data_IF_978948467469
#
_entry.id   IF_978948467469
#
_cell.length_a   1.000
_cell.length_b   1.000
_cell.length_c   1.000
_cell.angle_alpha   90.00
_cell.angle_beta   90.00
_cell.angle_gamma   90.00
#
_symmetry.space_group_name_H-M   'P 1'
#
loop_
_entity.id
_entity.type
_entity.pdbx_description
1 polymer ?
#
# COMPACT_ATOMS: atom_id res chain seq x y z
N UNK A 1 -1.08 -23.13 5.24
CA UNK A 1 0.40 -23.48 3.98
C UNK A 1 1.63 -23.16 3.47
N UNK A 2 2.28 -23.39 4.74
CA UNK A 2 3.46 -22.43 4.51
C UNK A 2 4.16 -23.38 2.47
N UNK A 3 4.20 -21.54 1.81
CA UNK A 3 4.84 -22.25 0.70
C UNK A 3 6.12 -21.75 0.55
N UNK A 4 6.87 -22.61 0.92
CA UNK A 4 8.85 -22.14 0.40
C UNK A 4 8.98 -21.59 -1.03
N UNK A 5 9.40 -20.31 -0.95
CA UNK A 5 9.30 -19.71 -2.01
C UNK A 5 10.84 -20.03 -2.92
N UNK A 6 11.46 -20.39 -2.24
CA UNK A 6 13.38 -21.23 -2.74
C UNK A 6 13.38 -22.15 -3.48
N UNK A 7 12.21 -23.09 -3.73
CA UNK A 7 12.03 -24.11 -4.17
C UNK A 7 10.74 -24.16 -5.20
N UNK A 8 10.82 -25.34 -6.23
CA UNK A 8 9.98 -25.51 -6.97
C UNK A 8 10.08 -24.63 -8.56
N UNK A 9 9.14 -24.50 -9.51
CA UNK A 9 8.95 -23.84 -10.43
C UNK A 9 8.71 -22.34 -10.20
N UNK A 10 9.64 -21.43 -10.94
CA UNK A 10 9.74 -19.71 -10.23
C UNK A 10 8.40 -19.04 -10.02
N UNK A 11 7.74 -19.26 -11.69
CA UNK A 11 6.61 -18.34 -12.20
C UNK A 11 5.16 -19.05 -11.04
N UNK A 12 5.15 -20.31 -11.35
CA UNK A 12 4.13 -20.90 -10.28
C UNK A 12 4.11 -20.32 -8.61
N UNK A 13 5.33 -20.52 -8.11
CA UNK A 13 5.41 -20.02 -6.78
C UNK A 13 4.86 -18.56 -6.50
N UNK A 14 5.57 -18.30 -7.60
CA UNK A 14 5.11 -16.78 -7.33
C UNK A 14 3.74 -16.17 -7.88
N UNK A 15 3.27 -16.86 -8.33
CA UNK A 15 2.01 -16.60 -8.76
C UNK A 15 0.95 -17.02 -7.81
N UNK A 16 1.07 -18.57 -7.39
CA UNK A 16 0.49 -18.94 -5.66
C UNK A 16 0.32 -18.30 -4.56
N UNK A 17 1.62 -17.69 -3.99
CA UNK A 17 1.51 -16.44 -3.31
C UNK A 17 1.15 -15.13 -3.45
N UNK A 18 1.26 -14.65 -5.27
CA UNK A 18 1.09 -13.54 -5.32
C UNK A 18 -0.29 -13.11 -5.27
N UNK A 19 -1.53 -14.07 -5.81
CA UNK A 19 -2.92 -14.02 -6.33
C UNK A 19 -3.64 -13.95 -4.83
N UNK A 20 -3.40 -14.56 -3.67
CA UNK A 20 -3.98 -14.03 -2.37
C UNK A 20 -3.40 -12.46 -1.86
N UNK A 21 -2.35 -12.25 -1.99
CA UNK A 21 -2.68 -10.86 -1.74
C UNK A 21 -3.22 -9.64 -2.48
N UNK A 22 -3.32 -10.21 -3.72
CA UNK A 22 -3.72 -9.46 -4.84
C UNK A 22 -5.58 -9.42 -4.31
N UNK A 23 -6.04 -10.74 -4.44
CA UNK A 23 -7.34 -10.68 -3.67
C UNK A 23 -8.03 -10.21 -2.53
N UNK A 24 -6.71 -9.93 -1.72
CA UNK A 24 -6.77 -8.97 -0.21
C UNK A 24 -6.89 -7.84 -0.56
N UNK A 25 -6.14 -7.21 -0.97
CA UNK A 25 -6.53 -6.02 -1.37
C UNK A 25 -7.53 -5.59 -2.00
N UNK A 26 -7.71 -6.15 -3.40
CA UNK A 26 -8.88 -6.09 -3.77
C UNK A 26 -10.30 -5.95 -3.37
N UNK A 27 -10.52 -6.88 -1.82
CA UNK A 27 -11.14 -7.01 -1.01
C UNK A 27 -11.35 -6.07 -0.38
N UNK A 28 -10.25 -5.29 -0.14
CA UNK A 28 -10.43 -4.08 1.04
C UNK A 28 -10.58 -3.15 0.37
N UNK A 29 -10.45 -2.84 -1.24
CA UNK A 29 -11.14 -2.15 -1.95
C UNK A 29 -12.65 -1.86 -2.05
N UNK A 30 -13.07 -3.12 -2.51
CA UNK A 30 -14.38 -3.09 -2.11
C UNK A 30 -15.47 -2.87 -1.05
N UNK A 31 -14.64 -3.35 0.34
CA UNK A 31 -15.47 -2.92 1.33
C UNK A 31 -15.00 -1.54 1.57
N UNK A 32 -14.05 -0.85 1.47
CA UNK A 32 -14.22 0.56 1.65
C UNK A 32 -15.42 1.40 0.55
N UNK A 33 -15.36 0.64 -0.28
CA UNK A 33 -16.45 1.41 -1.37
C UNK A 33 -18.09 1.19 -0.81
N UNK A 34 -18.48 -0.16 -0.17
CA UNK A 34 -19.19 -0.09 0.55
C UNK A 34 -19.54 0.45 1.63
N UNK A 35 -18.27 0.99 2.42
CA UNK A 35 -18.65 1.32 3.54
C UNK A 35 -19.14 2.84 3.50
N UNK A 36 -18.66 3.32 2.47
CA UNK A 36 -18.33 4.64 1.53
C UNK A 36 -19.72 4.62 1.21
N UNK A 37 -20.90 4.16 0.56
CA UNK A 37 -21.58 3.80 -0.01
C UNK A 37 -23.05 4.11 1.19
N UNK A 38 -22.92 3.31 2.25
CA UNK A 38 -23.34 2.82 3.66
C UNK A 38 -23.68 4.15 3.81
N UNK A 39 -22.53 4.94 4.26
CA UNK A 39 -22.47 6.31 4.94
C UNK A 39 -23.17 7.30 4.18
N UNK A 40 -22.53 7.55 2.50
CA UNK A 40 -23.66 8.51 1.96
C UNK A 40 -25.55 8.76 1.59
N UNK A 41 -25.08 6.97 2.05
CA UNK A 41 -26.90 5.95 1.79
C UNK A 41 -27.61 6.79 3.09
N UNK A 42 -27.09 6.61 4.31
CA UNK A 42 -28.19 6.58 5.45
C UNK A 42 -27.69 7.58 5.93
N UNK A 43 -26.43 8.46 6.23
CA UNK A 43 -26.43 9.60 6.80
C UNK A 43 -26.01 10.55 6.13
N UNK A 44 -26.32 10.63 4.92
CA UNK A 44 -26.18 11.93 3.87
C UNK A 44 -24.89 12.09 3.15
N UNK A 45 -24.57 13.64 2.85
CA UNK A 45 -23.24 13.92 2.26
C UNK A 45 -22.59 14.68 3.43
N UNK A 46 -23.24 14.83 4.18
CA UNK A 46 -22.42 15.67 5.61
C UNK A 46 -21.56 15.00 6.39
N UNK A 47 -22.14 14.09 6.48
CA UNK A 47 -21.41 12.46 6.92
C UNK A 47 -20.39 12.08 6.16
N UNK A 48 -20.75 11.90 4.93
CA UNK A 48 -20.17 11.65 3.76
C UNK A 48 -18.34 12.44 3.78
N UNK A 49 -18.59 13.79 4.01
CA UNK A 49 -17.79 14.73 3.84
C UNK A 49 -16.86 14.57 5.14
N UNK A 50 -17.37 14.39 6.13
CA UNK A 50 -16.42 14.35 7.45
C UNK A 50 -15.75 13.18 7.34
N UNK A 51 -16.32 11.92 7.15
CA UNK A 51 -15.78 10.65 6.95
C UNK A 51 -14.43 11.01 5.71
N UNK A 52 -14.93 11.03 4.89
CA UNK A 52 -13.97 11.54 3.67
C UNK A 52 -12.79 11.89 3.64
N UNK A 53 -13.02 13.13 4.32
CA UNK A 53 -12.00 13.40 5.16
C UNK A 53 -10.84 13.29 6.13
N UNK A 54 -11.45 12.64 7.32
CA UNK A 54 -11.05 11.28 7.99
C UNK A 54 -10.45 10.31 7.12
N UNK A 55 -10.61 9.52 6.15
CA UNK A 55 -10.19 8.87 5.05
C UNK A 55 -8.99 8.96 4.23
N UNK A 56 -8.49 10.58 4.49
CA UNK A 56 -7.40 11.04 3.79
C UNK A 56 -6.09 10.49 4.70
N UNK A 57 -6.71 11.02 6.29
CA UNK A 57 -5.46 11.33 7.62
C UNK A 57 -5.20 9.87 7.59
N UNK A 58 -6.58 9.05 7.86
CA UNK A 58 -6.18 7.70 8.28
C UNK A 58 -5.36 6.94 7.30
N UNK A 59 -5.34 7.01 5.95
CA UNK A 59 -4.81 6.61 4.79
C UNK A 59 -3.51 6.67 4.62
N UNK A 60 -3.18 7.97 5.36
CA UNK A 60 -1.78 8.48 5.47
C UNK A 60 -0.94 8.03 6.90
N UNK A 61 -1.84 7.56 7.65
CA UNK A 61 -0.93 7.37 9.17
C UNK A 61 -1.01 5.42 8.91
N UNK A 62 -1.87 5.06 8.17
CA UNK A 62 -2.13 3.32 8.13
C UNK A 62 -0.76 3.33 6.95
N UNK A 63 -0.43 4.07 5.78
CA UNK A 63 0.75 3.80 4.89
C UNK A 63 1.82 3.89 5.77
N UNK A 64 2.19 4.71 6.86
CA UNK A 64 2.99 5.02 7.91
C UNK A 64 3.74 3.48 8.34
N UNK A 65 2.05 2.46 9.25
CA UNK A 65 2.19 1.33 9.43
C UNK A 65 2.56 0.24 8.63
N UNK A 66 1.91 0.54 7.48
CA UNK A 66 2.10 -0.57 6.76
C UNK A 66 3.83 -0.72 5.61
N UNK A 67 4.06 0.63 5.31
CA UNK A 67 5.80 0.79 4.86
C UNK A 67 6.61 -0.13 6.48
N UNK A 68 6.54 0.48 8.04
CA UNK A 68 7.17 -0.22 8.58
C UNK A 68 7.00 -1.43 8.98
N UNK A 69 6.10 -2.13 8.47
CA UNK A 69 5.77 -3.71 8.50
C UNK A 69 6.22 -4.09 7.36
N UNK A 70 6.34 -3.43 6.31
CA UNK A 70 6.99 -4.19 5.10
C UNK A 70 8.27 -4.23 4.71
N UNK A 71 8.89 -3.35 5.64
CA UNK A 71 10.15 -3.28 5.58
C UNK A 71 10.49 -4.06 6.32
N UNK A 72 9.98 -4.37 7.62
CA UNK A 72 10.45 -5.74 8.75
C UNK A 72 10.72 -7.23 8.01
N UNK A 73 9.49 -7.07 7.00
CA UNK A 73 8.81 -8.24 6.48
C UNK A 73 9.86 -8.71 5.57
N UNK A 74 10.59 -7.82 4.86
CA UNK A 74 11.97 -7.67 4.20
C UNK A 74 13.03 -8.54 4.77
N UNK A 75 13.12 -8.25 5.70
CA UNK A 75 14.23 -8.58 6.95
C UNK A 75 14.32 -10.09 7.40
N UNK A 76 12.80 -10.38 7.43
CA UNK A 76 12.46 -11.42 8.13
C UNK A 76 12.26 -12.55 6.78
N UNK A 77 11.93 -12.42 5.48
CA UNK A 77 12.06 -12.92 4.24
C UNK A 77 13.48 -13.61 4.36
N UNK A 78 14.62 -12.39 4.30
CA UNK A 78 16.01 -12.81 4.24
C UNK A 78 16.56 -13.55 5.36
N UNK A 79 15.77 -13.73 6.36
CA UNK A 79 16.54 -14.14 8.15
C UNK A 79 15.93 -15.52 7.59
N UNK A 80 14.89 -15.94 7.20
CA UNK A 80 14.16 -17.36 7.03
C UNK A 80 14.73 -17.87 5.59
N UNK A 81 15.35 -17.28 4.70
CA UNK A 81 15.90 -17.83 3.66
C UNK A 81 17.16 -18.31 4.01
N UNK A 82 17.78 -17.92 4.75
CA UNK A 82 19.10 -18.13 5.37
C UNK A 82 19.27 -19.06 6.67
N UNK A 83 17.72 -19.68 6.97
CA UNK A 83 17.72 -20.00 8.33
C UNK A 83 18.00 -20.38 9.47
N UNK A 84 18.36 -18.52 9.51
CA UNK A 84 18.90 -17.65 10.73
C UNK A 84 17.12 -17.70 11.42
N UNK A 85 17.24 -18.95 12.03
CA UNK A 85 16.33 -18.76 13.64
C UNK A 85 16.14 -17.88 14.41
N UNK A 86 17.75 -17.83 15.10
CA UNK A 86 17.71 -16.98 15.93
C UNK A 86 17.82 -15.33 15.43
N UNK A 87 17.99 -15.24 14.39
CA UNK A 87 18.45 -13.56 13.86
C UNK A 87 16.89 -13.49 13.55
N UNK A 88 16.05 -14.01 13.15
CA UNK A 88 14.65 -13.87 12.63
C UNK A 88 14.06 -13.79 13.42
N UNK A 89 14.08 -14.53 15.24
CA UNK A 89 13.42 -14.62 16.18
C UNK A 89 13.79 -13.29 16.84
N UNK A 90 14.81 -12.64 16.96
CA UNK A 90 15.51 -11.40 17.57
C UNK A 90 14.97 -9.92 16.57
N UNK A 91 14.76 -10.25 15.27
CA UNK A 91 14.07 -9.43 14.24
C UNK A 91 12.69 -9.02 14.46
N UNK A 92 11.84 -10.03 14.80
CA UNK A 92 10.62 -10.20 15.37
C UNK A 92 10.23 -9.20 16.42
N UNK A 93 11.02 -9.70 17.57
CA UNK A 93 11.64 -8.55 18.75
C UNK A 93 11.37 -7.03 18.35
N UNK A 94 12.22 -6.53 17.85
CA UNK A 94 12.28 -5.95 17.18
C UNK A 94 11.67 -4.86 16.81
N UNK A 95 11.42 -5.69 15.94
CA UNK A 95 9.92 -5.23 14.89
C UNK A 95 9.03 -4.98 15.81
N UNK A 96 8.69 -5.60 16.32
CA UNK A 96 7.66 -5.90 17.35
C UNK A 96 7.40 -4.45 18.51
N UNK A 97 8.72 -4.27 18.76
CA UNK A 97 8.58 -2.89 19.77
C UNK A 97 8.91 -2.03 18.96
N UNK A 98 9.28 -1.60 18.02
CA UNK A 98 9.41 -0.35 16.99
C UNK A 98 8.31 -0.16 16.59
N UNK A 99 7.27 -0.96 15.72
CA UNK A 99 5.80 -0.91 14.79
C UNK A 99 5.00 -0.55 16.46
N UNK A 100 4.86 -0.97 17.78
CA UNK A 100 4.39 -0.77 18.86
C UNK A 100 4.49 0.39 19.38
N UNK A 101 6.01 0.91 19.34
CA UNK A 101 6.15 2.44 19.56
C UNK A 101 5.65 3.54 19.13
N UNK A 102 5.82 2.85 17.50
CA UNK A 102 5.68 4.25 16.50
C UNK A 102 4.42 4.02 16.30
N UNK A 103 2.98 3.01 17.05
CA UNK A 103 1.61 3.37 16.96
C UNK A 103 1.25 4.00 18.00
N UNK A 104 1.91 3.40 19.25
CA UNK A 104 0.99 4.41 20.62
C UNK A 104 2.19 5.91 20.65
N UNK A 105 3.04 5.94 19.73
CA UNK A 105 3.23 7.67 19.69
C UNK A 105 2.48 8.57 18.66
N UNK A 106 2.01 7.58 17.23
CA UNK A 106 0.86 7.62 16.57
C UNK A 106 -0.45 8.13 17.28
N UNK A 107 -0.77 7.32 18.52
CA UNK A 107 -2.41 7.66 18.44
C UNK A 107 -1.89 8.27 19.69
N UNK A 108 -0.65 8.77 20.68
CA UNK A 108 -1.23 9.65 21.59
C UNK A 108 -1.18 10.79 20.82
N UNK A 109 -0.27 11.28 19.92
CA UNK A 109 -0.09 12.97 18.64
C UNK A 109 -1.38 12.79 18.29
N UNK A 110 -2.21 11.59 17.51
CA UNK A 110 -3.64 12.04 17.25
C UNK A 110 -4.66 12.69 18.25
N UNK A 111 -4.45 11.76 19.30
CA UNK A 111 -5.49 12.26 20.41
C UNK A 111 -5.39 13.64 20.93
N UNK A 112 -4.07 13.87 21.39
CA UNK A 112 -3.65 15.29 21.43
C UNK A 112 -3.72 16.53 20.70
N UNK A 113 -3.56 16.09 19.42
CA UNK A 113 -3.64 16.90 18.18
C UNK A 113 -5.28 16.91 17.66
N UNK A 114 -5.99 16.39 18.06
CA UNK A 114 -6.98 16.08 17.43
C UNK A 114 -7.96 17.95 16.72
N UNK A 115 -7.86 18.12 17.84
CA UNK A 115 -8.36 19.92 17.17
C UNK A 115 -7.70 20.68 15.89
N UNK A 116 -6.14 20.24 16.17
CA UNK A 116 -5.60 21.50 15.61
C UNK A 116 -5.31 20.53 14.05
N UNK A 117 -5.74 19.07 14.18
CA UNK A 117 -6.15 17.87 12.80
C UNK A 117 -7.60 18.87 12.09
N UNK A 118 -8.18 19.03 13.05
CA UNK A 118 -9.60 19.31 12.53
C UNK A 118 -9.50 20.98 11.46
N UNK A 119 -8.63 21.82 12.76
CA UNK A 119 -8.31 23.13 11.64
C UNK A 119 -7.42 23.03 10.71
N UNK A 120 -6.37 21.68 10.38
CA UNK A 120 -5.24 21.58 9.55
C UNK A 120 -6.56 21.36 8.01
N UNK A 121 -7.19 20.47 8.18
CA UNK A 121 -8.17 20.00 7.66
C UNK A 121 -9.60 20.92 7.21
N UNK A 122 -9.46 22.07 7.56
CA UNK A 122 -10.12 23.11 6.70
C UNK A 122 -11.90 23.04 7.10
N UNK A 123 -12.38 21.57 7.93
CA UNK A 123 -13.39 21.20 8.20
C UNK A 123 -14.40 22.16 8.60
N UNK A 124 -15.17 22.29 7.74
CA UNK A 124 -16.77 23.52 8.17
C UNK A 124 -17.10 23.40 9.42
N UNK A 125 -17.64 24.06 9.72
CA UNK A 125 -18.13 24.48 11.12
C UNK A 125 -19.37 23.59 11.80
N UNK A 126 -20.39 23.60 10.88
CA UNK A 126 -20.84 22.59 11.18
C UNK A 126 -20.52 21.11 10.80
N UNK A 127 -19.36 20.77 10.60
CA UNK A 127 -18.93 19.50 10.31
C UNK A 127 -18.39 18.77 10.92
N UNK A 128 -17.80 20.05 12.21
CA UNK A 128 -16.66 19.67 13.24
C UNK A 128 -16.95 18.49 14.17
N UNK A 129 -18.12 18.61 14.90
CA UNK A 129 -18.55 17.56 15.69
C UNK A 129 -18.54 16.46 15.77
N UNK A 130 -19.44 16.03 13.95
CA UNK A 130 -19.33 15.51 13.33
C UNK A 130 -17.67 14.47 12.67
N UNK A 131 -17.02 15.16 12.62
CA UNK A 131 -15.49 14.75 12.45
C UNK A 131 -14.76 14.26 13.66
N UNK A 132 -15.42 14.79 14.64
CA UNK A 132 -13.67 15.03 16.12
C UNK A 132 -14.66 13.40 16.32
N UNK A 133 -16.49 13.29 16.14
CA UNK A 133 -17.13 12.06 17.15
C UNK A 133 -15.95 11.03 16.17
N UNK A 134 -16.23 11.02 14.43
CA UNK A 134 -15.93 10.01 14.01
C UNK A 134 -13.89 9.70 14.40
N UNK A 135 -13.36 10.38 14.48
CA UNK A 135 -11.89 10.54 14.72
C UNK A 135 -11.25 10.06 16.15
N UNK A 136 -12.35 10.03 17.03
CA UNK A 136 -12.03 9.55 18.18
C UNK A 136 -12.33 8.32 18.36
N UNK A 137 -13.43 7.66 17.81
CA UNK A 137 -13.54 6.18 17.37
C UNK A 137 -12.69 5.71 16.71
N UNK A 138 -12.40 6.07 15.43
CA UNK A 138 -11.71 5.11 14.47
C UNK A 138 -10.05 5.16 15.13
N UNK A 139 -9.65 6.49 15.23
CA UNK A 139 -7.78 5.94 15.95
C UNK A 139 -8.15 5.05 16.85
N UNK A 140 -9.00 4.72 17.68
CA UNK A 140 -8.61 3.58 18.49
C UNK A 140 -8.58 2.59 17.83
N UNK A 141 -8.37 2.70 16.53
CA UNK A 141 -8.26 1.15 15.18
C UNK A 141 -6.66 1.35 15.21
N UNK A 142 -5.83 2.16 15.63
CA UNK A 142 -4.56 2.15 15.13
C UNK A 142 -4.11 1.06 15.53
N UNK A 143 -4.08 0.63 16.39
CA UNK A 143 -3.91 -0.95 17.48
C UNK A 143 -4.05 -1.96 16.31
N UNK A 144 -5.58 -1.82 16.56
CA UNK A 144 -5.65 -3.30 15.16
C UNK A 144 -5.06 -3.62 13.99
N UNK A 145 -4.57 -2.34 13.36
CA UNK A 145 -4.06 -1.61 11.91
C UNK A 145 -2.60 -2.35 12.25
N UNK A 146 -2.00 -1.85 13.21
CA UNK A 146 -0.61 -2.42 13.74
C UNK A 146 -0.47 -4.06 13.56
N UNK A 147 -1.53 -4.65 14.81
CA UNK A 147 -1.66 -5.93 14.87
C UNK A 147 -1.85 -6.85 13.69
N UNK A 148 -2.76 -6.37 12.79
CA UNK A 148 -2.97 -6.98 11.72
C UNK A 148 -1.85 -6.85 10.68
N UNK A 149 -1.09 -6.04 10.22
CA UNK A 149 0.24 -5.61 9.44
C UNK A 149 1.60 -6.25 9.15
N UNK A 150 1.60 -6.45 11.41
CA UNK A 150 2.56 -6.60 11.53
C UNK A 150 2.72 -8.38 11.41
N UNK A 151 1.64 -9.06 11.82
CA UNK A 151 1.19 -10.88 11.85
C UNK A 151 1.29 -10.56 10.25
N UNK A 152 0.28 -9.93 9.43
CA UNK A 152 0.17 -10.37 8.43
C UNK A 152 2.12 -10.33 7.46
N UNK A 153 2.55 -9.11 7.85
CA UNK A 153 4.17 -9.24 7.17
C UNK A 153 4.64 -10.36 7.66
N UNK A 154 5.00 -11.05 8.99
CA UNK A 154 5.43 -12.12 9.34
C UNK A 154 5.00 -13.04 8.74
N UNK A 155 3.43 -13.51 8.41
CA UNK A 155 3.15 -14.66 7.84
C UNK A 155 3.55 -14.67 6.53
N UNK A 156 3.61 -13.98 5.85
CA UNK A 156 4.13 -13.21 4.03
C UNK A 156 5.35 -13.24 3.98
N UNK A 157 5.77 -12.91 5.20
CA UNK A 157 7.46 -13.32 5.17
C UNK A 157 8.03 -14.74 4.96
N UNK A 158 7.52 -15.89 6.10
CA UNK A 158 7.43 -17.24 5.69
C UNK A 158 6.60 -18.13 4.70
N UNK A 159 6.17 -17.30 3.53
CA UNK A 159 5.50 -17.59 2.36
C UNK A 159 3.83 -18.21 2.57
N UNK A 160 3.56 -17.20 3.64
CA UNK A 160 1.76 -17.94 3.85
C UNK A 160 1.07 -16.53 4.03
N UNK A 161 0.69 -16.42 2.14
CA UNK A 161 -0.32 -15.09 1.84
C UNK A 161 -1.86 -15.77 2.02
N UNK A 162 -2.02 -16.64 2.35
CA UNK A 162 -3.43 -17.22 2.26
C UNK A 162 -4.29 -17.04 3.37
N UNK A 163 -3.60 -16.87 4.82
CA UNK A 163 -3.89 -16.95 5.90
C UNK A 163 -4.39 -15.21 6.36
N UNK A 164 -3.36 -14.09 5.94
CA UNK A 164 -3.74 -12.78 6.10
C UNK A 164 -5.07 -12.32 4.97
N UNK A 165 -5.22 -13.18 3.94
CA UNK A 165 -6.25 -12.80 3.41
C UNK A 165 -7.47 -13.30 3.92
N UNK A 166 -7.71 -14.61 4.59
CA UNK A 166 -8.53 -15.23 5.37
C UNK A 166 -9.42 -13.74 6.21
N UNK A 167 -8.30 -13.85 7.17
CA UNK A 167 -8.92 -12.73 8.52
C UNK A 167 -9.07 -11.26 7.77
N UNK A 168 -8.51 -10.99 6.87
CA UNK A 168 -9.04 -9.58 5.86
C UNK A 168 -10.48 -9.63 5.52
N UNK A 169 -10.89 -10.87 4.71
CA UNK A 169 -11.97 -11.37 4.45
C UNK A 169 -13.12 -11.46 5.26
N UNK A 170 -12.80 -12.26 6.45
CA UNK A 170 -13.50 -12.19 7.79
C UNK A 170 -13.79 -10.83 8.39
N UNK A 171 -12.60 -9.86 8.28
CA UNK A 171 -12.99 -8.67 8.58
C UNK A 171 -13.94 -7.67 7.88
N UNK A 172 -13.46 -7.33 6.71
CA UNK A 172 -14.88 -7.16 5.35
C UNK A 172 -16.03 -7.77 5.42
N UNK A 173 -16.47 -8.44 5.78
CA UNK A 173 -17.83 -8.96 5.54
C UNK A 173 -18.10 -8.89 7.28
N UNK A 174 -17.35 -8.65 8.39
CA UNK A 174 -17.66 -8.28 9.63
C UNK A 174 -18.16 -6.95 9.69
N UNK A 175 -17.18 -5.83 8.70
CA UNK A 175 -18.03 -4.19 8.75
C UNK A 175 -18.92 -4.11 7.95
N UNK A 176 -18.98 -4.66 6.69
CA UNK A 176 -19.65 -4.43 6.22
C UNK A 176 -21.10 -4.55 7.13
N UNK A 177 -21.40 -6.14 7.44
CA UNK A 177 -22.32 -6.53 8.48
C UNK A 177 -22.50 -5.38 9.76
N UNK A 178 -21.43 -4.66 10.58
CA UNK A 178 -21.64 -4.28 11.58
C UNK A 178 -21.78 -2.60 10.84
N UNK A 179 -21.45 -2.06 9.84
CA UNK A 179 -21.89 -0.86 9.30
C UNK A 179 -23.68 -0.48 9.41
N UNK A 180 -23.85 -1.79 8.45
CA UNK A 180 -25.37 -1.83 8.20
C UNK A 180 -26.63 -2.12 9.54
N UNK A 181 -25.77 -2.95 10.63
CA UNK A 181 -26.40 -2.70 11.76
C UNK A 181 -26.13 -1.28 12.70
N UNK A 182 -25.17 -0.72 12.78
CA UNK A 182 -24.96 0.09 14.09
C UNK A 182 -25.13 1.61 13.02
N UNK A 183 -25.50 1.97 11.76
CA UNK A 183 -25.92 2.89 11.31
C UNK A 183 -27.35 2.77 10.26
N UNK A 184 -27.70 2.00 10.01
CA UNK A 184 -28.84 1.83 9.34
C UNK A 184 -29.86 1.17 10.54
N UNK A 185 -29.71 0.30 11.54
CA UNK A 185 -30.14 -0.50 12.45
C UNK A 185 -30.18 0.07 13.92
N UNK A 186 -29.15 0.68 14.62
CA UNK A 186 -29.32 1.12 15.60
C UNK A 186 -29.19 2.58 15.28
N UNK A 187 -29.20 3.39 14.11
CA UNK A 187 -29.03 5.13 13.91
C UNK A 187 -27.75 5.27 15.07
N UNK A 188 -26.76 4.64 14.68
CA UNK A 188 -25.57 5.52 15.48
C UNK A 188 -24.66 6.77 15.01
N UNK A 189 -25.23 7.09 13.51
CA UNK A 189 -24.35 7.93 13.20
C UNK A 189 -22.79 7.59 12.42
N UNK A 190 -22.53 8.23 12.03
CA UNK A 190 -20.45 8.44 12.20
C UNK A 190 -19.97 7.90 12.89
N UNK A 191 -20.34 7.67 14.32
CA UNK A 191 -19.54 6.52 15.35
C UNK A 191 -19.68 5.34 15.24
N UNK A 192 -21.27 5.15 14.64
CA UNK A 192 -21.60 3.55 14.32
C UNK A 192 -20.25 2.69 13.20
N UNK A 193 -20.46 3.47 12.05
CA UNK A 193 -19.20 3.70 11.12
C UNK A 193 -18.01 3.31 11.52
N UNK A 194 -17.35 3.92 12.19
CA UNK A 194 -16.31 4.26 12.67
C UNK A 194 -16.35 3.47 13.73
N UNK A 195 -17.38 2.41 14.69
CA UNK A 195 -17.07 1.36 15.36
C UNK A 195 -16.78 0.08 14.65
N UNK A 196 -17.73 0.00 13.79
CA UNK A 196 -17.79 -1.13 12.67
C UNK A 196 -16.23 -1.65 12.39
N UNK A 197 -15.81 -0.24 11.79
CA UNK A 197 -14.70 -0.65 11.17
C UNK A 197 -13.35 -0.66 12.36
N UNK A 198 -13.29 0.01 13.45
CA UNK A 198 -12.89 -0.42 14.55
C UNK A 198 -12.60 -1.86 15.26
N UNK A 199 -14.19 -2.16 15.34
CA UNK A 199 -14.04 -4.08 15.92
C UNK A 199 -13.89 -4.69 14.94
N UNK A 200 -13.73 -4.53 13.54
CA UNK A 200 -13.42 -5.38 12.53
C UNK A 200 -11.87 -5.37 12.53
N UNK A 201 -11.23 -4.83 12.21
CA UNK A 201 -9.79 -3.95 12.73
C UNK A 201 -9.30 -5.06 13.55
N UNK A 202 -10.29 -4.83 15.03
CA UNK A 202 -9.37 -5.92 16.25
C UNK A 202 -9.40 -7.22 15.75
N UNK A 203 -10.67 -7.71 15.35
CA UNK A 203 -10.75 -8.92 14.88
C UNK A 203 -9.81 -9.60 14.02
N UNK A 204 -10.00 -9.03 13.27
CA UNK A 204 -8.36 -8.93 12.05
C UNK A 204 -7.27 -9.15 13.11
N UNK A 205 -7.07 -8.36 13.68
CA UNK A 205 -5.66 -8.21 14.29
C UNK A 205 -5.16 -8.62 15.04
N UNK A 206 -6.08 -9.20 16.42
CA UNK A 206 -6.29 -9.85 17.41
C UNK A 206 -5.90 -11.54 16.38
N UNK A 207 -7.33 -12.02 15.48
CA UNK A 207 -7.29 -13.41 15.12
C UNK A 207 -6.57 -13.68 14.26
N UNK A 208 -5.51 -13.03 13.31
CA UNK A 208 -4.42 -13.10 13.07
C UNK A 208 -3.02 -13.66 14.10
N UNK A 209 -3.31 -12.53 15.01
CA UNK A 209 -2.25 -12.82 16.11
C UNK A 209 -2.02 -13.83 16.87
N UNK A 210 -3.29 -14.79 17.23
CA UNK A 210 -3.87 -15.70 18.26
C UNK A 210 -3.40 -16.88 17.35
N UNK A 211 -3.68 -16.88 15.99
CA UNK A 211 -3.43 -17.38 14.64
C UNK A 211 -1.87 -18.10 14.72
N UNK A 212 -1.31 -17.18 14.89
CA UNK A 212 0.49 -16.95 14.79
C UNK A 212 0.74 -17.84 16.05
N UNK A 213 0.35 -17.47 17.21
CA UNK A 213 0.60 -17.74 18.19
C UNK A 213 0.34 -19.64 18.16
N UNK A 214 -0.76 -19.93 18.09
CA UNK A 214 -1.11 -20.92 18.02
C UNK A 214 -0.36 -21.91 16.90
N UNK A 215 -0.28 -21.53 15.72
CA UNK A 215 -0.13 -22.31 14.42
C UNK A 215 1.59 -22.97 14.04
N UNK A 216 1.98 -21.14 14.44
CA UNK A 216 3.43 -21.16 14.33
C UNK A 216 3.88 -20.89 15.47
N UNK A 217 4.14 -21.32 16.65
CA UNK A 217 4.68 -21.72 17.98
C UNK A 217 6.46 -21.39 18.01
N UNK A 218 6.87 -21.70 16.88
CA UNK A 218 8.25 -21.71 16.31
C UNK A 218 8.79 -20.35 16.26
N UNK A 219 8.40 -19.83 15.87
CA UNK A 219 8.30 -17.88 15.34
C UNK A 219 8.39 -17.13 16.62
N UNK A 220 7.67 -17.37 17.62
CA UNK A 220 6.91 -16.45 18.88
C UNK A 220 7.35 -16.86 20.05
N UNK A 221 7.65 -18.55 20.35
CA UNK A 221 8.17 -19.10 21.43
C UNK A 221 9.39 -18.22 21.66
N UNK A 222 9.51 -17.78 23.16
CA UNK A 222 10.94 -17.15 23.68
C UNK A 222 12.04 -18.39 24.26
N UNK A 223 13.08 -18.24 23.74
CA UNK A 223 14.29 -18.60 23.98
C UNK A 223 14.96 -18.19 24.47
N UNK A 224 15.76 -18.39 25.52
CA UNK A 224 16.66 -17.54 26.19
C UNK A 224 17.46 -16.68 25.75
N UNK A 225 18.05 -17.35 24.47
CA UNK A 225 19.04 -16.65 23.62
C UNK A 225 18.29 -15.37 22.77
N UNK A 226 17.57 -15.22 23.19
CA UNK A 226 16.78 -14.40 22.24
C UNK A 226 16.60 -13.45 22.90
N UNK A 227 17.00 -12.30 22.31
CA UNK A 227 17.34 -10.69 23.24
C UNK A 227 17.06 -9.83 22.32
N UNK A 228 16.79 -8.32 22.69
CA UNK A 228 17.26 -7.28 21.73
C UNK A 228 18.25 -6.40 21.44
N UNK A 229 18.99 -7.52 20.32
CA UNK A 229 20.14 -6.93 20.10
C UNK A 229 19.92 -5.62 19.13
N UNK A 230 21.31 -4.21 19.78
CA UNK A 230 21.00 -2.98 19.06
C UNK A 230 21.21 -3.28 17.38
N UNK A 231 22.06 -3.55 17.06
CA UNK A 231 22.23 -4.52 15.38
C UNK A 231 21.06 -4.42 14.89
N UNK A 232 20.00 -5.25 15.54
CA UNK A 232 18.96 -6.15 15.03
C UNK A 232 18.24 -4.80 15.00
N UNK A 233 17.70 -3.90 16.19
CA UNK A 233 17.24 -3.27 15.91
C UNK A 233 17.53 -2.04 15.05
N UNK A 234 19.28 -1.64 14.50
CA UNK A 234 19.37 -0.81 13.55
C UNK A 234 19.09 -1.55 12.45
N UNK A 235 19.37 -2.66 12.11
CA UNK A 235 18.81 -3.42 10.66
C UNK A 235 17.35 -3.42 10.51
N UNK A 236 15.99 -2.94 11.75
CA UNK A 236 15.13 -3.67 11.00
C UNK A 236 14.59 -1.78 11.12
N UNK A 237 15.31 -0.92 11.72
CA UNK A 237 14.80 0.52 11.70
C UNK A 237 15.40 0.88 9.98
N UNK A 238 16.37 0.46 9.77
CA UNK A 238 16.66 1.01 8.81
C UNK A 238 16.03 0.54 7.63
N UNK A 239 15.40 -0.56 7.45
CA UNK A 239 15.14 -0.72 6.52
C UNK A 239 13.53 -0.76 6.46
N UNK A 240 12.61 -0.86 7.68
CA UNK A 240 11.10 -0.50 8.02
C UNK A 240 11.36 1.50 7.67
N UNK A 241 12.26 2.39 8.40
CA UNK A 241 12.30 3.57 8.20
C UNK A 241 12.73 3.81 6.21
N UNK A 242 13.43 3.18 5.83
CA UNK A 242 13.22 3.65 4.40
C UNK A 242 11.98 2.94 3.92
N UNK A 243 11.42 2.05 4.04
CA UNK A 243 10.18 1.69 3.30
C UNK A 243 9.02 2.48 3.84
N UNK A 244 9.02 3.14 4.66
CA UNK A 244 7.82 4.10 5.60
C UNK A 244 8.00 5.32 4.97
N UNK A 245 9.28 5.63 4.69
CA UNK A 245 9.34 6.98 3.84
C UNK A 245 9.41 6.73 2.60
N UNK A 246 9.44 5.74 1.70
CA UNK A 246 9.00 5.34 0.16
C UNK A 246 7.23 5.85 0.42
N UNK A 247 6.61 5.10 1.07
CA UNK A 247 5.26 5.15 1.50
C UNK A 247 4.43 6.65 1.48
N UNK A 248 5.27 6.99 2.30
CA UNK A 248 4.67 8.02 2.64
C UNK A 248 5.22 9.28 1.50
N UNK A 249 6.05 9.55 0.84
CA UNK A 249 6.06 10.20 -0.62
C UNK A 249 4.92 10.02 -1.42
N UNK A 250 4.61 8.41 -1.21
CA UNK A 250 4.07 8.10 -2.51
C UNK A 250 3.10 9.04 -2.25
N UNK A 251 2.28 8.81 -1.21
CA UNK A 251 1.03 9.78 -0.64
C UNK A 251 1.06 10.98 -0.72
N UNK A 252 1.90 11.48 -0.15
CA UNK A 252 1.97 13.15 -0.34
C UNK A 252 2.45 13.56 -1.65
N UNK A 253 2.96 13.21 -2.72
CA UNK A 253 2.72 13.10 -4.16
C UNK A 253 1.85 12.97 -4.92
N UNK A 254 0.93 11.89 -4.61
CA UNK A 254 -0.26 12.03 -4.91
C UNK A 254 -1.32 13.40 -4.70
N UNK A 255 -1.34 13.72 -3.26
CA UNK A 255 -1.81 14.61 -2.60
C UNK A 255 -1.16 16.24 -3.38
N UNK A 256 -0.26 16.45 -3.61
CA UNK A 256 0.41 17.71 -3.99
C UNK A 256 -0.46 17.92 -5.30
N UNK A 257 -0.35 16.48 -6.44
CA UNK A 257 -0.89 16.64 -7.88
C UNK A 257 -2.73 17.61 -7.58
N UNK A 258 -2.97 16.21 -6.59
CA UNK A 258 -4.41 16.91 -6.44
C UNK A 258 -4.68 18.30 -5.90
N UNK A 259 -3.83 19.04 -5.30
CA UNK A 259 -3.95 20.42 -5.20
C UNK A 259 -4.02 21.09 -6.13
N UNK A 260 -3.35 20.70 -7.44
CA UNK A 260 -2.96 21.58 -8.62
C UNK A 260 -4.52 20.88 -9.37
N UNK A 261 -4.76 20.02 -9.39
CA UNK A 261 -5.92 19.51 -10.71
C UNK A 261 -7.13 20.29 -9.89
N UNK A 262 -7.49 20.22 -8.70
CA UNK A 262 -8.63 21.35 -8.09
C UNK A 262 -8.78 22.75 -8.29
N UNK A 263 -7.37 23.62 -8.95
CA UNK A 263 -7.26 24.76 -9.20
C UNK A 263 -7.78 25.52 -10.78
N UNK A 264 -7.95 24.01 -11.37
CA UNK A 264 -8.76 23.88 -12.74
C UNK A 264 -9.97 23.04 -13.06
N UNK A 265 -10.95 24.01 -12.01
CA UNK A 265 -12.72 24.00 -11.40
C UNK A 265 -13.01 22.37 -11.64
N UNK A 266 -13.93 22.26 -11.14
CA UNK A 266 -14.98 21.30 -10.44
C UNK A 266 -15.68 20.08 -11.83
N UNK A 267 -15.19 20.60 -12.87
CA UNK A 267 -14.82 19.84 -13.84
C UNK A 267 -14.17 18.55 -13.73
N UNK A 268 -12.77 19.43 -13.93
CA UNK A 268 -11.70 18.55 -14.03
C UNK A 268 -11.41 18.29 -12.44
N UNK A 269 -11.61 18.72 -10.95
CA UNK A 269 -11.76 17.77 -10.24
C UNK A 269 -12.74 16.85 -10.20
N UNK A 270 -13.78 16.86 -10.62
CA UNK A 270 -14.65 15.34 -10.51
C UNK A 270 -14.71 14.59 -11.67
N UNK A 271 -13.62 14.60 -12.57
CA UNK A 271 -13.22 13.82 -13.66
C UNK A 271 -12.01 13.06 -12.99
N UNK A 272 -11.27 14.11 -12.62
CA UNK A 272 -10.12 13.52 -11.50
C UNK A 272 -10.52 12.52 -10.45
N UNK A 273 -11.63 12.94 -9.74
CA UNK A 273 -11.89 11.91 -8.58
C UNK A 273 -12.54 10.51 -9.03
N UNK A 274 -13.44 10.53 -10.36
CA UNK A 274 -13.97 9.08 -10.91
C UNK A 274 -12.34 8.34 -11.35
N UNK A 275 -11.58 8.99 -12.29
CA UNK A 275 -10.47 8.45 -12.70
C UNK A 275 -9.13 7.61 -11.93
N UNK A 276 -8.96 8.18 -10.88
CA UNK A 276 -8.23 7.97 -9.95
C UNK A 276 -8.74 6.89 -8.59
N UNK A 277 -10.02 6.20 -9.01
CA UNK A 277 -10.85 4.91 -8.47
C UNK A 277 -10.60 4.22 -9.36
N UNK A 278 -11.13 4.18 -10.62
CA UNK A 278 -10.15 3.13 -11.87
C UNK A 278 -8.73 2.64 -11.71
N UNK A 279 -7.89 3.78 -11.69
CA UNK A 279 -6.52 3.44 -11.57
C UNK A 279 -6.06 2.88 -10.52
N UNK A 280 -6.95 3.14 -9.13
CA UNK A 280 -6.45 2.33 -8.07
C UNK A 280 -6.91 0.82 -8.14
N UNK A 281 -8.01 0.17 -9.15
CA UNK A 281 -8.50 -1.28 -9.33
C UNK A 281 -7.36 -1.56 -10.51
N UNK A 282 -6.81 -0.67 -11.60
CA UNK A 282 -5.89 -1.06 -12.42
C UNK A 282 -4.49 -1.46 -11.93
N UNK A 283 -3.97 -0.23 -10.86
CA UNK A 283 -2.67 -0.49 -10.84
C UNK A 283 -2.41 -1.71 -9.85
N UNK A 284 -3.54 -1.92 -8.71
CA UNK A 284 -3.09 -2.27 -7.14
C UNK A 284 -2.60 -3.87 -7.19
N UNK A 285 -3.17 -4.27 -8.22
CA UNK A 285 -3.06 -5.89 -8.44
C UNK A 285 -1.21 -5.98 -8.75
N UNK A 286 -0.80 -5.08 -9.47
CA UNK A 286 0.72 -4.82 -10.08
C UNK A 286 1.29 -4.69 -8.81
N UNK A 287 1.18 -4.14 -7.69
CA UNK A 287 1.48 -3.13 -6.75
C UNK A 287 1.94 -4.77 -5.98
N UNK A 288 0.70 -5.21 -5.44
CA UNK A 288 0.70 -6.50 -5.11
C UNK A 288 1.73 -7.36 -5.76
N UNK A 289 1.85 -7.61 -6.37
CA UNK A 289 2.59 -8.71 -7.31
C UNK A 289 4.06 -8.25 -7.16
N UNK A 290 4.46 -6.47 -7.00
CA UNK A 290 6.04 -6.47 -6.87
C UNK A 290 6.11 -6.39 -5.63
N UNK A 291 4.96 -6.52 -4.39
CA UNK A 291 5.65 -6.90 -3.07
C UNK A 291 5.62 -8.61 -2.99
N UNK A 292 4.70 -9.24 -3.06
CA UNK A 292 5.16 -10.48 -3.82
C UNK A 292 6.66 -10.64 -4.21
N UNK A 293 6.88 -10.67 -5.40
CA UNK A 293 8.25 -10.38 -6.20
C UNK A 293 9.32 -10.34 -4.75
N UNK A 294 9.40 -9.08 -4.33
CA UNK A 294 10.19 -8.39 -3.19
C UNK A 294 10.45 -9.67 -1.84
N UNK A 295 9.43 -10.57 -1.15
CA UNK A 295 9.67 -11.32 -0.58
C UNK A 295 10.11 -12.90 -1.19
N UNK A 296 9.92 -12.96 -2.61
CA UNK A 296 10.39 -13.84 -2.82
C UNK A 296 11.38 -13.83 -3.28
N UNK A 297 11.78 -12.30 -3.74
CA UNK A 297 13.72 -11.98 -3.99
C UNK A 297 14.34 -11.75 -2.67
N UNK A 298 13.93 -11.46 -1.61
CA UNK A 298 14.25 -11.82 -0.61
C UNK A 298 14.71 -13.07 0.05
N UNK A 299 13.52 -14.01 0.21
CA UNK A 299 14.14 -15.70 0.62
C UNK A 299 15.11 -16.05 0.20
N UNK A 300 15.04 -16.11 -1.34
CA UNK A 300 15.97 -16.43 -2.36
C UNK A 300 17.24 -15.81 -2.27
N UNK A 301 17.65 -14.43 -2.30
CA UNK A 301 18.69 -13.73 -1.32
C UNK A 301 19.11 -14.34 -0.24
N UNK A 302 18.43 -14.36 0.98
CA UNK A 302 18.85 -14.99 1.95
C UNK A 302 19.55 -16.50 1.71
N UNK A 303 18.53 -17.01 0.99
CA UNK A 303 19.01 -18.78 0.93
C UNK A 303 20.30 -18.55 0.09
N UNK A 304 20.98 -17.42 -0.64
CA UNK A 304 21.95 -17.55 -1.95
C UNK A 304 21.78 -17.56 -2.73
N UNK A 305 20.65 -18.02 -3.66
CA UNK A 305 20.03 -18.90 -4.62
C UNK A 305 20.25 -18.05 -5.58
N UNK A 306 20.87 -17.25 -5.89
CA UNK A 306 21.56 -16.28 -6.93
C UNK A 306 20.81 -16.69 -8.60
N UNK A 307 21.08 -17.62 -8.94
CA UNK A 307 20.36 -17.90 -10.16
C UNK A 307 18.89 -18.20 -10.65
N UNK A 308 18.06 -18.48 -9.25
CA UNK A 308 16.57 -18.51 -9.09
C UNK A 308 16.16 -16.90 -8.81
N UNK A 309 17.05 -15.95 -8.27
CA UNK A 309 16.43 -14.58 -8.29
C UNK A 309 16.89 -13.89 -10.08
N UNK A 310 17.75 -14.21 -10.20
CA UNK A 310 17.81 -14.14 -11.85
C UNK A 310 16.92 -14.37 -13.14
N UNK A 311 15.91 -15.62 -12.65
CA UNK A 311 15.23 -16.38 -13.36
C UNK A 311 13.50 -15.97 -12.87
N UNK A 312 13.77 -15.33 -11.03
CA UNK A 312 12.79 -14.54 -11.07
C UNK A 312 12.34 -13.41 -11.66
N UNK A 313 13.43 -12.43 -11.37
CA UNK A 313 13.75 -11.09 -12.10
C UNK A 313 12.93 -11.29 -13.70
N UNK A 314 13.55 -12.10 -14.39
CA UNK A 314 12.86 -12.24 -15.47
C UNK A 314 11.55 -12.66 -16.10
N UNK A 315 10.63 -13.79 -14.95
CA UNK A 315 9.67 -13.95 -15.19
C UNK A 315 9.26 -13.21 -14.48
N UNK A 316 9.38 -12.64 -13.27
CA UNK A 316 8.18 -11.04 -12.86
C UNK A 316 7.96 -9.92 -13.64
N UNK A 317 9.10 -9.44 -14.49
CA UNK A 317 9.27 -8.59 -15.41
C UNK A 317 8.59 -9.19 -16.38
N UNK A 318 8.78 -9.66 -17.20
CA UNK A 318 7.41 -10.82 -18.18
C UNK A 318 6.09 -10.39 -17.97
N UNK A 319 5.55 -11.51 -16.66
CA UNK A 319 4.60 -11.15 -16.24
C UNK A 319 3.83 -10.16 -15.65
N UNK A 320 4.28 -8.93 -15.65
CA UNK A 320 3.81 -7.81 -14.48
C UNK A 320 3.90 -6.67 -15.78
N UNK A 321 4.87 -6.92 -17.09
CA UNK A 321 4.81 -5.70 -17.94
C UNK A 321 3.76 -6.78 -19.21
N UNK A 322 3.25 -7.59 -19.09
CA UNK A 322 2.18 -8.37 -19.90
C UNK A 322 0.84 -7.83 -19.31
N UNK A 323 0.83 -7.95 -18.03
CA UNK A 323 -0.27 -7.78 -17.21
C UNK A 323 -0.73 -6.21 -17.60
N UNK A 324 0.24 -5.85 -17.24
CA UNK A 324 0.52 -4.14 -17.42
C UNK A 324 -0.02 -3.32 -18.46
N UNK A 325 0.39 -4.39 -19.96
CA UNK A 325 0.29 -4.37 -21.33
C UNK A 325 -1.58 -4.43 -21.24
N UNK A 326 -1.64 -5.40 -20.97
CA UNK A 326 -3.40 -5.91 -21.24
C UNK A 326 -4.19 -4.98 -20.04
N UNK A 327 -3.54 -4.33 -19.35
CA UNK A 327 -4.22 -3.47 -17.99
C UNK A 327 -4.55 -2.25 -19.27
N UNK A 328 -3.33 -2.12 -20.04
CA UNK A 328 -3.32 -0.61 -20.60
C UNK A 328 -4.25 -0.39 -21.32
N UNK A 329 -4.51 -1.18 -22.54
CA UNK A 329 -5.10 -1.65 -23.49
C UNK A 329 -6.21 -1.60 -22.78
N UNK A 330 -7.24 -2.89 -21.67
CA UNK A 330 -8.58 -2.49 -21.67
C UNK A 330 -8.81 -1.19 -20.93
N UNK A 331 -7.98 -0.55 -20.02
CA UNK A 331 -8.38 0.91 -19.67
C UNK A 331 -8.62 1.84 -20.70
N UNK A 332 -7.44 1.73 -22.11
CA UNK A 332 -7.75 2.62 -22.96
C UNK A 332 -8.45 2.93 -23.97
N UNK A 333 -8.76 1.36 -24.06
CA UNK A 333 -10.30 1.05 -25.00
C UNK A 333 -11.71 1.38 -24.16
N UNK A 334 -11.54 0.80 -23.24
CA UNK A 334 -13.11 0.79 -21.89
C UNK A 334 -13.04 2.35 -21.21
N UNK A 335 -12.59 3.45 -21.17
CA UNK A 335 -12.39 4.28 -20.20
C UNK A 335 -13.51 5.31 -20.42
N UNK A 336 -14.66 5.11 -21.37
CA UNK A 336 -16.06 6.09 -21.70
C UNK A 336 -16.97 4.90 -20.47
N UNK A 337 -17.01 3.75 -21.11
CA UNK A 337 -17.65 2.78 -19.94
C UNK A 337 -17.50 3.13 -18.59
N UNK A 338 -15.96 2.70 -18.70
CA UNK A 338 -15.40 2.85 -16.92
C UNK A 338 -16.15 3.99 -15.90
N UNK A 339 -15.67 5.75 -17.04
CA UNK A 339 -16.15 6.66 -16.57
C UNK A 339 -17.78 6.78 -16.24
N UNK A 340 -17.99 6.48 -17.01
CA UNK A 340 -20.10 5.92 -16.90
C UNK A 340 -20.40 5.04 -15.92
N UNK A 341 -19.53 4.73 -15.01
CA UNK A 341 -19.76 3.84 -13.37
C UNK A 341 -19.87 4.54 -12.32
N UNK A 342 -19.03 5.89 -12.75
CA UNK A 342 -19.15 6.89 -11.29
C UNK A 342 -19.47 8.32 -12.08
N UNK A 343 -19.59 8.32 -12.87
CA UNK A 343 -20.35 9.90 -13.32
C UNK A 343 -21.65 9.16 -14.16
N UNK A 344 -22.82 10.47 -13.71
CA UNK A 344 -23.83 10.43 -14.61
C UNK A 344 -23.72 10.42 -16.04
N UNK A 345 -24.27 9.99 -17.15
CA UNK A 345 -24.23 9.76 -18.63
C UNK A 345 -24.62 11.50 -19.09
N UNK A 346 -24.95 12.07 -18.10
CA UNK A 346 -25.70 13.74 -18.93
C UNK A 346 -24.10 14.95 -18.56
N UNK A 347 -23.25 14.44 -17.62
CA UNK A 347 -22.11 15.11 -17.52
C UNK A 347 -21.00 14.78 -18.40
N UNK A 348 -21.22 15.06 -19.86
CA UNK A 348 -20.78 14.93 -21.14
C UNK A 348 -18.91 15.28 -20.64
N UNK A 349 -19.04 16.47 -20.33
CA UNK A 349 -17.66 17.03 -19.93
C UNK A 349 -16.67 16.81 -19.10
N UNK A 350 -17.29 16.06 -17.87
CA UNK A 350 -16.62 15.36 -16.79
C UNK A 350 -15.83 14.23 -17.53
N UNK A 351 -17.01 13.39 -18.38
CA UNK A 351 -16.79 11.97 -19.14
C UNK A 351 -15.26 12.14 -19.68
N UNK A 352 -15.65 13.05 -20.90
CA UNK A 352 -15.09 13.56 -21.42
C UNK A 352 -12.98 13.47 -21.30
N UNK A 353 -12.98 14.67 -19.98
CA UNK A 353 -12.06 15.01 -19.48
C UNK A 353 -11.06 13.37 -18.43
N UNK A 354 -12.29 12.78 -17.81
CA UNK A 354 -11.91 11.53 -17.35
C UNK A 354 -11.46 10.69 -18.48
N UNK A 355 -11.88 10.21 -19.45
CA UNK A 355 -11.31 9.75 -20.76
C UNK A 355 -9.78 10.20 -21.07
N UNK A 356 -9.78 11.45 -21.14
CA UNK A 356 -8.73 12.22 -21.63
C UNK A 356 -7.51 11.51 -20.91
N UNK A 357 -7.59 11.57 -19.10
CA UNK A 357 -7.10 11.43 -18.32
C UNK A 357 -6.35 9.75 -18.42
N UNK A 358 -7.47 9.33 -18.33
CA UNK A 358 -7.31 7.70 -18.58
C UNK A 358 -6.89 7.20 -19.62
N UNK A 359 -6.78 7.66 -21.03
CA UNK A 359 -5.84 6.93 -22.14
C UNK A 359 -4.67 7.79 -22.11
N UNK A 360 -4.13 8.64 -21.47
CA UNK A 360 -2.60 9.04 -21.20
C UNK A 360 -2.09 8.28 -20.41
N UNK A 361 -2.66 7.97 -19.13
CA UNK A 361 -2.23 7.74 -17.99
C UNK A 361 -2.34 5.88 -18.24
N UNK A 362 -3.33 5.58 -18.16
CA UNK A 362 -3.82 4.16 -18.69
C UNK A 362 -3.24 3.85 -19.81
N UNK A 363 -2.49 4.39 -20.90
CA UNK A 363 -2.00 3.66 -21.86
C UNK A 363 -0.26 3.24 -21.31
N UNK A 364 0.27 3.70 -20.13
CA UNK A 364 1.70 3.37 -19.60
C UNK A 364 1.52 2.61 -18.43
N UNK A 365 0.26 1.56 -17.66
CA UNK A 365 0.55 1.24 -16.88
C UNK A 365 2.04 -0.18 -17.04
N UNK A 366 2.32 -0.37 -17.77
CA UNK A 366 3.54 -1.12 -18.02
C UNK A 366 4.82 -0.67 -17.35
N UNK A 367 5.07 0.66 -17.31
CA UNK A 367 6.05 1.19 -16.48
C UNK A 367 5.54 1.24 -15.46
N UNK A 368 4.72 1.76 -14.30
CA UNK A 368 3.98 1.49 -13.24
C UNK A 368 4.45 0.09 -13.24
N UNK A 369 4.40 -0.95 -13.44
CA UNK A 369 4.49 -2.20 -13.76
C UNK A 369 6.11 -2.54 -13.22
N UNK A 370 6.73 -1.81 -14.33
CA UNK A 370 8.36 -2.58 -14.03
C UNK A 370 8.19 -1.50 -12.44
N UNK A 371 7.91 0.05 -12.07
CA UNK A 371 8.59 0.64 -11.26
C UNK A 371 8.29 -0.24 -9.76
N UNK A 372 6.96 -0.81 -9.86
CA UNK A 372 6.95 -1.82 -8.54
C UNK A 372 7.91 -2.35 -8.40
N UNK A 373 7.69 -3.53 -9.30
CA UNK A 373 9.22 -4.13 -9.25
C UNK A 373 10.56 -4.46 -9.10
N UNK A 374 10.76 -2.73 -9.94
CA UNK A 374 12.08 -2.51 -9.10
C UNK A 374 12.19 -1.96 -7.53
N UNK A 375 11.25 -1.26 -6.95
CA UNK A 375 11.03 -0.90 -5.76
C UNK A 375 10.86 -2.28 -4.93
N UNK A 376 10.35 -3.78 -4.90
CA UNK A 376 10.54 -5.19 -4.71
C UNK A 376 12.00 -5.48 -5.06
N UNK A 377 12.85 -5.48 -6.14
CA UNK A 377 14.07 -5.82 -6.16
C UNK A 377 14.96 -5.04 -5.10
N UNK A 378 15.05 -3.72 -5.35
CA UNK A 378 16.02 -3.44 -4.48
C UNK A 378 15.95 -2.78 -2.59
N UNK A 379 14.47 -3.16 -2.36
CA UNK A 379 14.16 -3.78 -0.93
C UNK A 379 14.70 -4.57 -0.90
N UNK A 380 14.61 -5.81 -1.54
CA UNK A 380 14.76 -7.56 -1.82
C UNK A 380 16.47 -7.68 -1.60
N UNK A 381 17.25 -6.72 -2.49
CA UNK A 381 18.46 -6.68 -2.45
C UNK A 381 19.39 -6.38 -1.27
N UNK A 382 18.54 -5.56 -0.42
CA UNK A 382 19.51 -4.81 0.68
C UNK A 382 19.78 -3.50 0.24
N UNK A 383 19.06 -2.95 -0.93
CA UNK A 383 19.56 -1.43 -1.27
C UNK A 383 17.92 -0.95 -0.89
N UNK A 384 16.96 -0.96 0.56
CA UNK A 384 15.75 0.03 0.58
C UNK A 384 15.76 1.27 -0.13
N UNK A 385 16.68 2.10 0.43
CA UNK A 385 17.18 3.75 -0.02
C UNK A 385 17.18 3.84 -1.73
N UNK A 386 17.02 2.79 -2.70
CA UNK A 386 17.48 2.96 -4.23
C UNK A 386 15.74 3.94 -3.68
N UNK A 387 14.58 2.21 -3.53
CA UNK A 387 13.15 2.52 -3.44
C UNK A 387 12.74 3.66 -3.54
N UNK A 388 13.61 4.40 -2.50
CA UNK A 388 13.07 6.07 -2.10
C UNK A 388 13.45 6.41 -2.99
N UNK A 389 14.77 6.54 -3.82
CA UNK A 389 15.36 7.47 -4.54
C UNK A 389 14.33 7.27 -6.16
N UNK A 390 14.44 6.23 -6.03
CA UNK A 390 13.20 5.69 -7.40
C UNK A 390 11.86 6.49 -7.18
N UNK A 391 11.39 6.45 -6.35
CA UNK A 391 9.84 7.33 -5.44
C UNK A 391 10.55 9.11 -5.80
N UNK A 392 11.28 9.69 -5.08
CA UNK A 392 11.65 10.37 -5.43
C UNK A 392 11.46 10.96 -6.45
N UNK A 393 12.18 10.38 -7.40
CA UNK A 393 12.63 10.80 -8.76
C UNK A 393 11.22 10.77 -9.59
N UNK A 394 10.31 9.27 -9.24
CA UNK A 394 9.01 9.48 -10.00
C UNK A 394 7.92 10.70 -9.95
N UNK A 395 8.22 11.01 -8.33
CA UNK A 395 6.93 11.95 -8.00
C UNK A 395 7.43 13.24 -8.02
N UNK A 396 8.63 13.39 -7.64
CA UNK A 396 9.36 14.69 -7.84
C UNK A 396 9.52 15.19 -9.18
N UNK A 397 9.38 14.37 -10.21
CA UNK A 397 9.19 15.09 -11.74
C UNK A 397 7.60 14.73 -11.93
N UNK A 398 7.30 13.84 -11.80
CA UNK A 398 5.73 14.46 -11.82
C UNK A 398 5.56 15.43 -11.33
N UNK A 399 5.46 15.99 -9.79
CA UNK A 399 5.06 17.30 -9.46
C UNK A 399 5.74 18.31 -10.51
N UNK A 400 7.12 18.29 -10.10
CA UNK A 400 7.57 19.31 -10.83
C UNK A 400 7.54 20.24 -12.42
N UNK A 401 6.89 18.70 -13.03
CA UNK A 401 6.04 18.96 -14.50
C UNK A 401 4.76 19.20 -14.71
N UNK A 402 3.89 18.72 -13.29
CA UNK A 402 3.07 19.43 -13.52
C UNK A 402 2.41 20.66 -13.04
N UNK A 403 3.53 20.99 -12.36
CA UNK A 403 3.28 22.67 -12.00
C UNK A 403 3.96 23.61 -12.86
N UNK A 404 5.27 22.87 -13.80
CA UNK A 404 6.17 23.59 -14.89
C UNK A 404 4.79 23.65 -16.11
N UNK A 405 4.12 22.81 -16.58
CA UNK A 405 3.47 22.50 -17.77
C UNK A 405 2.28 23.39 -17.42
N UNK A 406 1.42 23.13 -15.97
CA UNK A 406 -0.22 23.61 -16.14
C UNK A 406 -0.34 25.12 -16.09
N UNK A 407 0.28 26.31 -16.31
CA UNK A 407 0.66 27.41 -16.52
C UNK A 407 0.62 27.61 -18.22
N UNK A 408 0.99 26.65 -18.64
CA UNK A 408 1.37 27.24 -20.26
C UNK A 408 0.20 26.41 -21.05
N UNK A 409 -0.35 27.02 -22.24
CA UNK A 409 -1.75 27.56 -22.07
C UNK A 409 -2.29 26.28 -23.33
N UNK A 410 -0.87 25.85 -23.92
CA UNK A 410 -0.43 24.86 -24.96
C UNK A 410 -0.84 23.43 -23.73
N UNK A 411 -0.43 23.56 -22.36
CA UNK A 411 -0.65 21.93 -22.08
C UNK A 411 -1.84 22.10 -21.09
N UNK A 412 -1.66 23.15 -20.54
CA UNK A 412 -3.07 22.92 -19.64
C UNK A 412 -2.91 21.59 -17.93
N UNK A 413 -3.80 21.17 -18.39
CA UNK A 413 -4.89 20.28 -17.36
C UNK A 413 -3.58 19.07 -18.01
N UNK A 414 -3.67 18.60 -19.77
CA UNK A 414 -3.03 17.28 -20.05
C UNK A 414 -1.56 17.31 -19.68
N UNK A 415 -0.58 18.47 -19.29
CA UNK A 415 0.30 18.72 -19.07
C UNK A 415 0.80 17.98 -17.69
N UNK A 416 -0.40 18.44 -16.59
CA UNK A 416 -0.85 17.26 -15.56
C UNK A 416 -0.35 15.97 -15.89
N UNK A 417 -1.47 15.69 -16.41
CA UNK A 417 -1.81 13.97 -17.03
C UNK A 417 -0.17 13.15 -17.49
N UNK A 418 0.11 14.25 -18.17
CA UNK A 418 1.67 13.30 -18.81
C UNK A 418 2.95 13.43 -17.96
N UNK A 419 2.44 14.28 -17.22
CA UNK A 419 3.54 14.32 -16.04
C UNK A 419 3.73 12.88 -15.31
N UNK A 420 2.60 12.21 -15.46
CA UNK A 420 2.65 11.01 -14.61
C UNK A 420 3.46 9.70 -15.16
N UNK A 421 3.52 9.32 -16.64
CA UNK A 421 4.20 8.54 -17.54
C UNK A 421 5.45 8.83 -17.38
N UNK A 422 5.62 10.67 -17.83
CA UNK A 422 7.18 10.35 -17.67
C UNK A 422 7.98 10.45 -16.18
N UNK A 423 7.10 10.30 -15.62
CA UNK A 423 7.31 10.62 -13.78
C UNK A 423 8.55 8.84 -14.33
N UNK A 424 7.26 8.20 -14.08
CA UNK A 424 7.65 6.65 -14.21
C UNK A 424 8.75 5.89 -15.26
N UNK A 425 9.12 6.28 -16.05
CA UNK A 425 9.53 6.20 -17.23
C UNK A 425 10.99 6.96 -17.02
N UNK A 426 11.53 7.71 -15.99
CA UNK A 426 12.37 8.12 -16.06
C UNK A 426 12.90 7.50 -14.52
N UNK A 427 12.14 7.07 -13.79
CA UNK A 427 12.35 6.45 -12.86
C UNK A 427 12.76 4.65 -12.70
N UNK A 428 12.08 4.64 -13.90
CA UNK A 428 12.22 3.18 -14.52
C UNK A 428 13.97 3.38 -15.16
N UNK A 429 13.85 4.27 -16.04
CA UNK A 429 15.22 4.00 -16.58
C UNK A 429 16.21 4.20 -15.42
N UNK A 430 16.28 5.30 -14.50
CA UNK A 430 17.44 5.15 -13.33
C UNK A 430 17.60 3.93 -12.93
N UNK A 431 16.05 3.23 -12.46
CA UNK A 431 16.18 1.85 -11.89
C UNK A 431 17.08 0.95 -12.59
N UNK A 432 16.86 0.63 -14.19
CA UNK A 432 17.25 -0.08 -15.07
C UNK A 432 18.53 0.31 -15.22
N UNK A 433 18.79 1.24 -15.47
CA UNK A 433 20.76 1.50 -15.29
C UNK A 433 20.98 1.04 -14.15
N UNK A 434 21.35 1.65 -12.72
CA UNK A 434 21.28 1.14 -11.57
C UNK A 434 21.38 -0.38 -11.58
N UNK A 435 20.98 -1.05 -12.08
CA UNK A 435 20.28 -2.30 -12.02
C UNK A 435 21.48 -3.04 -12.72
N UNK A 436 21.65 -2.34 -14.24
CA UNK A 436 22.68 -3.08 -15.02
C UNK A 436 24.07 -2.80 -14.23
N UNK A 437 24.02 -1.70 -13.76
CA UNK A 437 25.69 -1.42 -14.21
C UNK A 437 26.37 -2.12 -12.51
N UNK A 438 25.36 -2.26 -11.71
CA UNK A 438 25.77 -3.14 -10.13
C UNK A 438 25.66 -4.38 -10.02
N UNK A 439 24.60 -5.49 -11.34
CA UNK A 439 23.88 -6.27 -11.01
C UNK A 439 24.68 -7.24 -10.49
N UNK A 440 26.17 -7.16 -10.80
CA UNK A 440 27.14 -8.36 -10.35
C UNK A 440 27.53 -8.46 -9.09
N UNK A 441 27.73 -7.19 -8.57
CA UNK A 441 28.13 -6.72 -6.76
C UNK A 441 26.42 -7.09 -6.08
N UNK A 442 25.37 -6.53 -6.62
CA UNK A 442 23.68 -6.83 -5.70
C UNK A 442 24.06 -8.20 -5.57
N UNK A 443 23.86 -8.95 -6.82
CA UNK A 443 23.79 -10.59 -6.74
C UNK A 443 24.76 -11.44 -6.24
N UNK A 444 26.10 -10.35 -5.77
CA UNK A 444 27.32 -11.14 -4.71
C UNK A 444 27.24 -11.52 -3.09
N UNK A 445 26.73 -9.64 -3.08
CA UNK A 445 26.55 -9.97 -1.36
C UNK A 445 25.28 -11.07 -0.90
N UNK A 446 24.42 -11.49 -1.27
CA UNK A 446 23.53 -12.51 -1.35
C UNK A 446 24.87 -13.77 -0.50
N UNK A 447 26.22 -13.82 -0.85
CA UNK A 447 26.65 -14.86 -0.32
C UNK A 447 28.00 -14.12 0.65
N UNK A 448 27.88 -12.82 0.94
CA UNK A 448 28.92 -12.23 1.85
C UNK A 448 27.83 -11.94 3.23
N UNK A 449 26.33 -11.57 2.96
CA UNK A 449 25.43 -11.94 4.33
C UNK A 449 25.75 -12.69 5.60
N UNK A 450 26.50 -13.48 5.15
CA UNK A 450 26.64 -15.20 5.99
C UNK A 450 28.03 -15.01 6.89
N UNK A 451 28.19 -13.71 7.36
CA UNK A 451 29.12 -13.42 8.03
C UNK A 451 28.70 -12.73 9.58
#
# INVERSE_FOLDING_TARGET
MKTDLTHGPVMKTMLRFAVPMILGNLMQQCYNIADTLIVGQFLGAGALAAVGSAFSLMTFLTSILLGLAMGSGTVFSMRFGQKDELGLKEGILASFTLLGAVTVVLNVAVFLGIDWIIRVLQTPADLVGLMREYLIVIFAGLVGIFLYNFFASLLRSIGNSVVPLLFLAVSAVLNIVLDLWFVAGLNRGVAGAAEATVISQYVSGIGIAVYTWVKCPELIRKDRAVCLRWSRVREITSYSALTCLQQSIMNLGILAVQGLVNSFGTTVMAAFAAAVKIDAFAYLPVQDFGNAFSIFTAQNFGAGKTDRIRKGIRAASLTSMLFGLLISIAVFVLAEPLMTLFIDAGETAVIAEGVRYLRIEGAFYYLIAALFLLYGLYRALGKPGMSVVLTIVSLGIRVALAYALAPIPLFGVVGIWWSVPIGWLLADALGLIYYLAKRKTLLKDSRAGVK
#
